data_IF_741476825642
#
_entry.id   IF_741476825642
#
_cell.length_a   1.000
_cell.length_b   1.000
_cell.length_c   1.000
_cell.angle_alpha   90.00
_cell.angle_beta   90.00
_cell.angle_gamma   90.00
#
_symmetry.space_group_name_H-M   'P 1'
#
loop_
_entity.id
_entity.type
_entity.pdbx_description
1 polymer ?
#
# COMPACT_ATOMS: atom_id res chain seq x y z
N UNK A 1 -38.10 -23.19 -63.00
CA UNK A 1 -38.01 -23.45 -62.01
C UNK A 1 -36.60 -23.32 -61.05
N UNK A 2 -36.58 -22.43 -60.34
CA UNK A 2 -35.83 -22.08 -59.27
C UNK A 2 -35.24 -20.88 -58.85
N UNK A 3 -35.20 -19.60 -59.77
CA UNK A 3 -35.11 -18.25 -59.09
C UNK A 3 -35.68 -17.35 -58.61
N UNK A 4 -37.29 -18.01 -58.41
CA UNK A 4 -38.46 -17.32 -57.81
C UNK A 4 -38.54 -17.86 -56.09
N UNK A 5 -38.04 -18.94 -56.25
CA UNK A 5 -38.38 -19.60 -55.01
C UNK A 5 -36.75 -19.17 -54.10
N UNK A 6 -35.79 -18.68 -54.53
CA UNK A 6 -34.65 -18.59 -53.15
C UNK A 6 -34.70 -17.25 -52.96
N UNK A 7 -35.74 -16.49 -52.98
CA UNK A 7 -35.61 -15.02 -52.95
C UNK A 7 -36.27 -15.19 -51.41
N UNK A 8 -37.58 -15.68 -51.91
CA UNK A 8 -38.96 -16.22 -50.67
C UNK A 8 -38.41 -16.65 -49.66
N UNK A 9 -37.50 -17.52 -49.56
CA UNK A 9 -37.08 -18.54 -48.84
C UNK A 9 -35.75 -18.08 -47.63
N UNK A 10 -34.90 -17.06 -48.64
CA UNK A 10 -34.10 -15.75 -48.00
C UNK A 10 -35.02 -14.58 -47.26
N UNK A 11 -36.03 -14.30 -47.59
CA UNK A 11 -36.56 -13.32 -46.90
C UNK A 11 -36.95 -13.87 -45.89
N UNK A 12 -37.78 -15.40 -45.49
CA UNK A 12 -38.41 -15.36 -44.19
C UNK A 12 -37.38 -16.11 -43.06
N UNK A 13 -36.17 -16.28 -43.85
CA UNK A 13 -34.79 -16.35 -42.60
C UNK A 13 -34.80 -15.43 -42.00
N UNK A 14 -34.64 -14.76 -42.63
CA UNK A 14 -34.41 -13.22 -42.30
C UNK A 14 -35.34 -12.56 -41.26
N UNK A 15 -36.54 -12.75 -41.57
CA UNK A 15 -37.50 -12.21 -40.80
C UNK A 15 -37.97 -12.53 -39.70
N UNK A 16 -37.05 -14.92 -39.08
CA UNK A 16 -37.36 -14.80 -38.32
C UNK A 16 -36.42 -14.64 -37.21
N UNK A 17 -35.53 -13.90 -37.53
CA UNK A 17 -34.27 -13.61 -36.70
C UNK A 17 -34.67 -11.92 -35.70
N UNK A 18 -35.27 -11.73 -36.22
CA UNK A 18 -36.21 -10.20 -35.98
C UNK A 18 -37.54 -10.00 -34.72
N UNK A 19 -38.28 -11.22 -34.21
CA UNK A 19 -38.90 -11.05 -33.87
C UNK A 19 -39.17 -12.06 -32.24
N UNK A 20 -37.91 -12.30 -32.38
CA UNK A 20 -37.78 -12.91 -30.34
C UNK A 20 -36.86 -12.03 -29.55
N UNK A 21 -36.40 -10.73 -29.86
CA UNK A 21 -34.86 -10.55 -29.59
C UNK A 21 -35.14 -9.30 -28.08
N UNK A 22 -36.38 -8.42 -28.21
CA UNK A 22 -36.74 -7.65 -26.67
C UNK A 22 -36.18 -8.20 -25.49
N UNK A 23 -38.09 -9.09 -25.34
CA UNK A 23 -38.23 -9.69 -23.97
C UNK A 23 -37.28 -10.59 -23.35
N UNK A 24 -36.85 -11.58 -23.77
CA UNK A 24 -35.54 -12.43 -23.69
C UNK A 24 -34.52 -11.87 -23.62
N UNK A 25 -33.96 -10.80 -24.24
CA UNK A 25 -32.44 -10.14 -23.89
C UNK A 25 -32.76 -9.75 -22.33
N UNK A 26 -33.99 -8.91 -22.68
CA UNK A 26 -34.04 -8.32 -20.77
C UNK A 26 -34.02 -9.62 -19.38
N UNK A 27 -34.47 -10.47 -19.80
CA UNK A 27 -34.96 -11.51 -18.81
C UNK A 27 -33.48 -12.37 -18.57
N UNK A 28 -32.97 -12.54 -19.95
CA UNK A 28 -31.90 -13.14 -19.56
C UNK A 28 -30.64 -12.36 -19.05
N UNK A 29 -30.64 -10.74 -19.30
CA UNK A 29 -29.64 -9.82 -18.66
C UNK A 29 -30.26 -9.75 -17.22
N UNK A 30 -31.55 -9.87 -16.95
CA UNK A 30 -32.14 -9.94 -15.50
C UNK A 30 -31.20 -11.23 -14.78
N UNK A 31 -31.31 -12.46 -15.32
CA UNK A 31 -31.10 -13.67 -14.76
C UNK A 31 -29.12 -13.65 -15.26
N UNK A 32 -28.63 -13.42 -15.87
CA UNK A 32 -26.58 -13.12 -15.46
C UNK A 32 -26.84 -12.22 -14.65
N UNK A 33 -27.10 -10.94 -14.28
CA UNK A 33 -26.86 -10.17 -13.58
C UNK A 33 -27.41 -10.96 -12.40
N UNK A 34 -28.35 -11.45 -12.07
CA UNK A 34 -28.98 -12.07 -11.06
C UNK A 34 -28.42 -13.22 -10.55
N UNK A 35 -27.78 -13.74 -11.18
CA UNK A 35 -26.37 -14.85 -11.11
C UNK A 35 -24.83 -14.58 -11.05
N UNK A 36 -24.44 -13.11 -11.50
CA UNK A 36 -23.47 -12.76 -11.09
C UNK A 36 -23.28 -11.76 -9.70
N UNK A 37 -24.91 -11.31 -9.42
CA UNK A 37 -25.17 -10.91 -7.90
C UNK A 37 -25.12 -12.05 -6.87
N UNK A 38 -25.20 -13.48 -7.39
CA UNK A 38 -25.73 -14.62 -6.20
C UNK A 38 -24.15 -15.09 -6.16
N UNK A 39 -23.34 -15.83 -7.09
CA UNK A 39 -22.39 -16.06 -7.44
C UNK A 39 -20.97 -15.73 -7.31
N UNK A 40 -21.30 -14.78 -8.29
CA UNK A 40 -19.68 -14.04 -8.84
C UNK A 40 -19.48 -12.94 -7.58
N UNK A 41 -20.34 -12.14 -7.36
CA UNK A 41 -20.11 -10.97 -6.31
C UNK A 41 -21.42 -10.73 -5.84
N UNK A 42 -21.81 -11.38 -4.87
CA UNK A 42 -22.83 -11.30 -4.22
C UNK A 42 -22.52 -10.17 -2.92
N UNK A 43 -23.54 -9.55 -2.52
CA UNK A 43 -23.67 -8.23 -2.46
C UNK A 43 -23.26 -8.23 -1.16
N UNK A 44 -22.70 -7.48 -0.40
CA UNK A 44 -22.16 -7.30 1.31
C UNK A 44 -23.31 -6.91 1.98
N UNK A 45 -23.48 -8.45 2.50
CA UNK A 45 -24.89 -8.71 3.84
C UNK A 45 -24.90 -7.74 4.68
N UNK A 46 -25.19 -6.46 5.10
CA UNK A 46 -25.12 -5.88 6.44
C UNK A 46 -25.67 -6.42 7.63
N UNK A 47 -24.99 -7.10 8.45
CA UNK A 47 -26.03 -7.71 9.44
C UNK A 47 -26.86 -6.64 10.36
N UNK A 48 -27.65 -6.42 10.77
CA UNK A 48 -28.34 -5.62 11.43
C UNK A 48 -28.54 -5.46 12.57
N UNK A 49 -28.48 -7.11 12.93
CA UNK A 49 -28.57 -7.38 14.51
C UNK A 49 -26.92 -7.14 15.01
N UNK A 50 -25.66 -7.38 14.66
CA UNK A 50 -24.29 -7.18 14.89
C UNK A 50 -24.95 -5.39 15.82
N UNK A 51 -24.77 -5.43 17.02
CA UNK A 51 -24.84 -4.00 17.42
C UNK A 51 -23.58 -2.97 17.58
N UNK A 52 -22.46 -4.03 16.64
CA UNK A 52 -21.34 -2.99 16.85
C UNK A 52 -20.66 -2.93 18.45
N UNK A 53 -21.03 -3.33 19.75
CA UNK A 53 -20.42 -3.12 21.11
C UNK A 53 -19.02 -4.11 20.32
N UNK A 54 -18.16 -3.65 20.36
CA UNK A 54 -16.65 -4.06 20.76
C UNK A 54 -16.69 -4.76 22.21
N UNK A 55 -16.35 -6.14 21.98
CA UNK A 55 -16.00 -6.80 23.63
C UNK A 55 -14.59 -6.11 24.25
N UNK A 56 -14.25 -6.17 25.05
CA UNK A 56 -12.88 -5.43 25.75
C UNK A 56 -11.61 -5.56 24.81
N UNK A 57 -11.50 -6.87 24.40
CA UNK A 57 -10.14 -7.24 23.74
C UNK A 57 -10.38 -6.69 22.17
N UNK A 58 -11.26 -6.16 21.56
CA UNK A 58 -11.36 -5.77 20.72
C UNK A 58 -11.23 -4.20 20.71
N UNK A 59 -11.85 -3.85 21.73
CA UNK A 59 -11.57 -2.27 22.29
C UNK A 59 -9.99 -1.80 22.35
N UNK A 60 -9.42 -2.99 23.29
CA UNK A 60 -7.87 -2.58 23.47
C UNK A 60 -7.08 -2.65 22.23
N UNK A 61 -7.32 -3.53 20.98
CA UNK A 61 -6.99 -3.98 19.83
C UNK A 61 -6.84 -2.46 19.01
N UNK A 62 -8.14 -1.72 19.09
CA UNK A 62 -8.40 -1.24 18.28
C UNK A 62 -7.77 0.47 18.95
N UNK A 63 -7.76 0.75 20.06
CA UNK A 63 -7.14 1.55 20.86
C UNK A 63 -5.73 1.85 20.16
N UNK A 64 -5.01 0.47 20.50
CA UNK A 64 -2.95 0.38 20.66
C UNK A 64 -3.12 0.33 18.71
N UNK A 65 -3.85 0.13 17.95
CA UNK A 65 -3.70 0.65 16.66
C UNK A 65 -3.90 2.00 15.87
N UNK A 66 -5.09 2.39 16.54
CA UNK A 66 -5.56 3.68 16.17
C UNK A 66 -4.27 4.63 15.82
N UNK A 67 -3.64 5.04 16.58
CA UNK A 67 -2.56 6.10 16.30
C UNK A 67 -1.57 5.74 15.07
N UNK A 68 -1.60 4.78 15.30
CA UNK A 68 -0.46 3.84 13.65
C UNK A 68 -1.28 3.93 12.61
N UNK A 69 -2.16 3.88 12.58
CA UNK A 69 -3.28 3.54 11.66
C UNK A 69 -3.43 5.24 11.08
N UNK A 70 -3.60 6.39 12.00
CA UNK A 70 -4.04 6.97 11.34
C UNK A 70 -2.87 7.74 10.87
N UNK A 71 -0.83 7.62 11.00
CA UNK A 71 -0.19 7.65 10.19
C UNK A 71 0.19 7.20 9.06
N UNK A 72 -0.53 5.93 9.25
CA UNK A 72 -0.13 5.06 7.54
C UNK A 72 -0.92 5.87 6.86
N UNK A 73 -2.30 6.18 7.30
CA UNK A 73 -3.40 6.94 6.53
C UNK A 73 -2.90 8.04 6.12
N UNK A 74 -2.89 9.04 6.93
CA UNK A 74 -2.17 10.27 6.22
C UNK A 74 -1.13 10.10 5.24
N UNK A 75 0.14 9.00 5.32
CA UNK A 75 1.08 9.04 4.44
C UNK A 75 0.68 8.47 3.02
N UNK A 76 -0.40 7.48 3.14
CA UNK A 76 -0.83 6.75 1.72
C UNK A 76 -1.48 7.95 0.90
N UNK A 77 -2.37 8.68 2.41
CA UNK A 77 -2.90 9.92 1.52
C UNK A 77 -2.19 11.30 0.87
N UNK A 78 -1.43 11.32 1.62
CA UNK A 78 -0.16 12.03 0.81
C UNK A 78 0.73 11.53 -0.32
N UNK A 79 1.12 10.10 -0.27
CA UNK A 79 1.51 9.82 -1.94
C UNK A 79 0.78 9.74 -2.84
N UNK A 80 -0.91 9.19 -2.83
CA UNK A 80 -1.82 9.19 -3.65
C UNK A 80 -2.02 10.53 -3.94
N UNK A 81 -1.99 11.87 -3.63
CA UNK A 81 -2.38 12.71 -4.12
C UNK A 81 -0.64 13.27 -4.88
N UNK A 82 0.37 12.70 -4.67
CA UNK A 82 1.26 13.42 -5.62
C UNK A 82 1.40 13.19 -7.36
N UNK A 83 0.84 14.00 -7.68
CA UNK A 83 0.59 13.69 -9.19
C UNK A 83 2.25 14.04 -9.87
N UNK A 84 3.12 14.42 -8.94
CA UNK A 84 4.56 14.95 -9.87
C UNK A 84 5.67 14.44 -8.94
N UNK A 85 6.84 13.89 -9.88
CA UNK A 85 7.71 13.88 -9.30
C UNK A 85 8.50 14.90 -8.11
N UNK A 86 8.53 14.53 -6.37
CA UNK A 86 9.03 15.68 -5.63
C UNK A 86 9.88 16.22 -6.13
N UNK A 87 9.85 17.10 -5.58
CA UNK A 87 11.12 18.48 -5.60
C UNK A 87 12.17 18.06 -4.32
N UNK A 88 13.28 18.83 -3.91
CA UNK A 88 13.62 18.61 -2.61
C UNK A 88 12.79 19.52 -1.81
N UNK A 89 12.19 20.32 -2.02
CA UNK A 89 11.26 21.37 -0.88
C UNK A 89 10.14 20.39 -0.89
N UNK A 90 9.49 19.67 -1.69
CA UNK A 90 8.53 18.46 -1.36
C UNK A 90 8.76 17.59 -0.55
N UNK A 91 10.31 17.17 -0.72
CA UNK A 91 10.97 16.05 -0.07
C UNK A 91 11.02 16.54 1.86
N UNK A 92 11.61 17.55 1.91
CA UNK A 92 11.89 18.17 3.29
C UNK A 92 10.10 18.34 3.61
N UNK A 93 9.38 19.03 3.01
CA UNK A 93 8.04 18.79 3.86
C UNK A 93 7.51 17.78 4.17
N UNK A 94 7.56 16.43 3.44
CA UNK A 94 7.26 15.14 3.79
C UNK A 94 8.15 14.70 5.44
N UNK A 95 9.42 14.72 5.63
CA UNK A 95 10.05 14.52 6.62
C UNK A 95 9.42 15.11 7.47
N UNK A 96 9.18 16.25 7.32
CA UNK A 96 8.74 17.30 8.64
C UNK A 96 7.36 16.70 9.14
N UNK A 97 6.28 16.47 7.97
CA UNK A 97 5.20 16.07 7.96
C UNK A 97 4.76 14.31 9.08
N UNK A 98 6.54 13.33 8.50
CA UNK A 98 6.09 12.03 8.82
C UNK A 98 8.07 11.61 9.42
N UNK A 99 8.16 12.05 10.50
CA UNK A 99 9.43 12.21 11.21
C UNK A 99 9.81 10.45 11.40
N UNK A 100 9.03 9.68 11.61
CA UNK A 100 9.58 8.66 11.44
C UNK A 100 9.47 8.02 10.37
N UNK A 101 9.66 8.32 9.21
CA UNK A 101 9.94 7.89 7.66
C UNK A 101 11.53 7.58 8.19
N UNK A 102 11.80 6.32 7.62
CA UNK A 102 13.30 6.21 7.62
C UNK A 102 13.60 6.60 5.95
N UNK A 103 13.56 6.47 5.08
CA UNK A 103 13.88 7.34 4.01
C UNK A 103 12.35 7.13 2.87
N UNK A 104 12.85 7.94 1.57
CA UNK A 104 12.02 8.08 0.46
C UNK A 104 13.34 7.80 -0.93
N UNK A 105 12.33 6.81 -1.84
CA UNK A 105 13.01 6.79 -2.90
C UNK A 105 12.79 6.98 -4.39
N UNK A 106 13.18 7.46 -5.37
CA UNK A 106 12.35 7.13 -6.56
C UNK A 106 13.61 6.53 -7.26
N UNK A 107 12.63 5.52 -7.64
CA UNK A 107 13.32 4.19 -8.80
C UNK A 107 12.54 4.39 -9.69
N UNK A 108 13.53 4.17 -10.89
CA UNK A 108 12.97 3.69 -12.22
C UNK A 108 12.25 2.39 -12.78
N UNK A 109 11.68 2.05 -13.70
CA UNK A 109 10.80 0.93 -14.00
C UNK A 109 11.86 -0.31 -14.52
N UNK A 110 13.33 -0.32 -14.01
CA UNK A 110 13.86 -1.47 -13.90
C UNK A 110 14.42 -1.83 -12.60
N UNK A 111 13.60 -0.99 -11.43
CA UNK A 111 14.59 -0.89 -10.15
C UNK A 111 15.53 -0.35 -9.36
N UNK A 112 16.18 0.51 -10.36
CA UNK A 112 17.37 1.21 -10.09
C UNK A 112 17.06 2.79 -9.41
N UNK A 113 17.77 2.46 -8.15
CA UNK A 113 17.27 3.56 -7.37
C UNK A 113 18.18 4.95 -8.14
N UNK A 114 17.28 6.23 -8.84
CA UNK A 114 17.84 7.87 -9.35
C UNK A 114 17.71 8.50 -8.44
N UNK A 115 16.90 8.22 -7.36
CA UNK A 115 17.37 9.37 -6.21
C UNK A 115 16.73 9.12 -4.98
N UNK A 116 17.56 9.29 -3.65
CA UNK A 116 17.42 8.59 -2.40
C UNK A 116 17.69 9.66 -1.62
N UNK A 117 16.49 9.61 -0.02
CA UNK A 117 16.78 10.74 0.93
C UNK A 117 16.33 9.62 2.07
N UNK A 118 17.47 9.65 3.12
CA UNK A 118 18.77 10.06 2.68
C UNK A 118 19.45 9.86 2.01
N UNK A 119 20.81 10.07 1.49
CA UNK A 119 21.78 10.12 0.17
C UNK A 119 22.43 8.23 0.85
N UNK A 120 22.56 8.54 2.13
CA UNK A 120 23.17 7.17 2.57
C UNK A 120 21.64 6.53 3.29
N UNK A 121 21.15 5.49 3.15
CA UNK A 121 20.45 4.57 3.38
C UNK A 121 21.13 3.56 4.74
N UNK A 122 20.20 3.79 6.23
CA UNK A 122 20.88 2.67 6.98
C UNK A 122 20.64 1.30 6.61
N UNK A 123 19.86 0.97 5.67
CA UNK A 123 19.36 -0.46 5.74
C UNK A 123 19.44 -0.51 3.87
N UNK A 124 20.14 -1.51 3.40
CA UNK A 124 19.68 -1.68 1.87
C UNK A 124 18.86 -2.19 1.82
N UNK A 125 18.51 -2.02 0.93
CA UNK A 125 16.74 -2.52 0.34
C UNK A 125 16.36 -2.67 -0.94
N UNK A 126 15.76 -3.48 -1.66
CA UNK A 126 15.56 -3.90 -2.93
C UNK A 126 14.55 -3.51 -3.30
N UNK A 127 14.35 -2.58 -4.28
CA UNK A 127 13.32 -1.54 -4.32
C UNK A 127 12.90 -2.33 -5.90
N UNK A 128 13.94 -3.26 -6.80
CA UNK A 128 12.73 -3.89 -7.65
C UNK A 128 11.75 -4.93 -7.18
N UNK A 129 11.50 -5.54 -6.11
CA UNK A 129 10.20 -6.39 -5.57
C UNK A 129 9.10 -5.39 -5.36
N UNK A 130 9.62 -3.90 -5.41
CA UNK A 130 8.20 -3.21 -5.62
C UNK A 130 7.51 -3.05 -6.85
N UNK A 131 8.77 -3.45 -7.75
CA UNK A 131 7.77 -3.21 -9.24
C UNK A 131 6.61 -4.40 -9.34
N UNK A 132 7.30 -5.92 -8.60
CA UNK A 132 6.58 -6.80 -8.74
C UNK A 132 5.17 -6.91 -8.03
N UNK A 133 4.91 -5.50 -6.97
CA UNK A 133 3.95 -5.49 -6.00
C UNK A 133 2.74 -5.38 -6.76
N UNK A 134 1.42 -5.23 -6.67
CA UNK A 134 -0.10 -5.15 -7.19
C UNK A 134 -0.83 -4.02 -6.27
N UNK A 135 -1.63 -2.70 -6.88
CA UNK A 135 -2.27 -1.76 -6.13
C UNK A 135 -3.64 -2.99 -5.70
N UNK A 136 -4.10 -2.73 -4.93
CA UNK A 136 -5.19 -3.38 -4.23
C UNK A 136 -6.66 -2.95 -5.09
N UNK A 137 -7.16 -4.12 -5.87
CA UNK A 137 -8.49 -3.82 -6.92
C UNK A 137 -7.65 -3.57 -8.18
N UNK A 138 -6.29 -3.64 -8.10
CA UNK A 138 -5.51 -3.66 -9.63
C UNK A 138 -5.45 -2.41 -10.42
N UNK A 139 -5.59 -1.11 -9.34
CA UNK A 139 -5.46 0.24 -9.86
C UNK A 139 -4.34 0.41 -10.34
N UNK A 140 -4.15 1.07 -11.67
CA UNK A 140 -2.63 1.63 -12.22
C UNK A 140 -2.02 2.48 -11.48
N UNK A 141 -2.70 3.67 -10.79
CA UNK A 141 -1.60 4.35 -9.93
C UNK A 141 -1.97 3.92 -8.37
N UNK A 142 -2.32 2.81 -8.06
CA UNK A 142 -2.78 2.13 -6.90
C UNK A 142 -1.23 2.10 -5.97
N UNK A 143 -1.70 2.52 -4.91
CA UNK A 143 -0.73 2.03 -3.72
C UNK A 143 -0.08 0.79 -3.92
N UNK A 144 1.18 0.72 -3.67
CA UNK A 144 1.87 -1.21 -3.57
C UNK A 144 2.52 -1.03 -1.90
N UNK A 145 2.51 -2.10 -0.98
CA UNK A 145 3.39 -2.37 -0.27
C UNK A 145 4.23 -3.55 -0.83
N UNK A 146 5.20 -3.53 0.61
CA UNK A 146 6.01 -5.09 0.62
C UNK A 146 6.52 -4.66 2.05
N UNK A 147 6.74 -6.03 2.73
CA UNK A 147 7.86 -5.85 4.46
C UNK A 147 9.15 -6.88 3.44
N UNK A 148 10.28 -5.89 3.64
CA UNK A 148 11.33 -6.49 3.63
C UNK A 148 11.74 -6.66 4.83
N UNK A 149 12.49 -8.33 4.88
CA UNK A 149 13.62 -8.30 6.25
C UNK A 149 15.12 -8.11 6.14
N UNK A 150 15.44 -7.15 7.10
CA UNK A 150 16.87 -6.93 6.81
C UNK A 150 17.65 -7.43 7.69
N UNK A 151 19.09 -7.16 8.05
CA UNK A 151 19.75 -7.70 9.24
C UNK A 151 19.62 -6.54 10.59
N UNK A 152 19.10 -5.25 10.05
CA UNK A 152 18.73 -4.35 10.99
C UNK A 152 17.32 -4.33 11.80
N UNK A 153 16.68 -5.53 11.11
CA UNK A 153 15.11 -5.26 11.90
C UNK A 153 14.46 -5.23 10.33
N UNK A 154 13.22 -5.25 9.79
CA UNK A 154 12.03 -5.57 9.36
C UNK A 154 12.18 -4.35 8.37
N UNK A 155 11.53 -3.89 7.32
CA UNK A 155 11.19 -2.66 6.97
C UNK A 155 9.95 -2.72 6.45
N UNK A 156 9.09 -1.62 6.27
CA UNK A 156 8.02 -1.65 5.96
C UNK A 156 7.83 -0.19 4.01
N UNK A 157 7.84 -1.19 3.06
CA UNK A 157 8.14 -0.24 1.78
C UNK A 157 6.52 0.20 1.30
N UNK A 158 6.38 1.27 1.40
CA UNK A 158 4.92 1.61 0.74
C UNK A 158 5.56 2.64 -0.63
N UNK A 159 4.34 2.43 -1.29
CA UNK A 159 4.88 3.40 -2.87
C UNK A 159 3.97 3.83 -3.95
N UNK A 160 4.22 4.44 -5.15
CA UNK A 160 2.77 4.55 -5.71
C UNK A 160 4.16 4.94 -7.17
N UNK A 161 3.31 4.24 -8.04
CA UNK A 161 3.82 4.33 -9.56
C UNK A 161 3.97 6.41 -10.04
N UNK A 162 4.14 6.25 -10.67
CA UNK A 162 5.01 7.58 -11.37
C UNK A 162 4.52 7.54 -12.70
N UNK A 163 3.60 8.25 -13.72
CA UNK A 163 3.46 8.04 -14.98
C UNK A 163 4.37 9.47 -15.51
N UNK A 164 4.61 8.86 -16.76
CA UNK A 164 4.28 10.44 -18.07
C UNK A 164 3.67 9.98 -18.69
N UNK A 165 2.37 10.59 -19.06
CA UNK A 165 1.11 9.81 -20.02
C UNK A 165 0.70 8.87 -19.67
N UNK A 166 0.94 7.71 -20.53
CA UNK A 166 0.36 6.39 -20.32
C UNK A 166 1.74 5.57 -20.32
N UNK A 167 2.94 5.83 -20.06
CA UNK A 167 4.63 5.86 -19.59
C UNK A 167 4.32 5.48 -18.41
N UNK A 168 4.89 4.41 -17.25
CA UNK A 168 5.06 4.49 -15.89
C UNK A 168 6.51 4.33 -15.73
N UNK A 169 7.15 5.49 -15.55
CA UNK A 169 8.37 6.00 -15.00
C UNK A 169 9.50 4.99 -13.84
N UNK A 170 8.40 4.80 -13.54
CA UNK A 170 9.12 4.35 -12.10
C UNK A 170 8.12 4.12 -11.04
N UNK A 171 8.69 4.06 -9.59
CA UNK A 171 8.07 4.36 -8.06
C UNK A 171 8.38 4.98 -7.40
N UNK A 172 7.75 6.00 -6.73
CA UNK A 172 7.85 6.73 -5.45
C UNK A 172 7.99 5.61 -4.05
N UNK A 173 8.59 5.55 -3.64
CA UNK A 173 8.31 4.60 -2.46
C UNK A 173 9.31 4.96 -1.09
N UNK A 174 8.34 5.43 -0.16
CA UNK A 174 8.71 5.38 0.88
C UNK A 174 8.56 4.44 2.28
N UNK A 175 9.81 4.25 2.67
CA UNK A 175 10.23 3.29 3.97
C UNK A 175 10.20 3.67 4.73
N UNK A 176 9.87 2.73 6.43
CA UNK A 176 10.49 2.97 7.56
C UNK A 176 9.90 1.51 7.96
N UNK A 177 11.05 1.54 9.79
CA UNK A 177 10.51 0.90 10.43
C UNK A 177 9.16 0.59 11.37
N UNK A 178 8.58 -0.63 11.62
CA UNK A 178 7.44 -0.21 12.29
C UNK A 178 7.27 0.08 13.50
N UNK A 179 8.86 0.42 13.75
CA UNK A 179 9.24 0.47 15.20
C UNK A 179 9.07 2.08 15.71
N UNK A 180 9.33 2.64 14.44
CA UNK A 180 9.08 4.04 14.78
C UNK A 180 7.98 5.08 14.80
N UNK A 181 6.77 4.28 14.51
CA UNK A 181 5.36 4.43 14.77
C UNK A 181 4.70 3.51 16.29
N UNK A 182 5.21 3.49 17.00
CA UNK A 182 5.14 3.04 18.11
C UNK A 182 4.88 4.28 19.37
N UNK A 183 5.40 5.27 19.35
CA UNK A 183 5.37 6.12 19.72
C UNK A 183 4.05 6.82 19.77
N UNK A 184 3.35 6.83 18.03
CA UNK A 184 1.89 7.39 18.50
C UNK A 184 0.33 6.48 18.71
N UNK A 185 1.08 5.51 19.74
CA UNK A 185 0.48 4.50 20.44
C UNK A 185 0.42 4.12 21.62
N UNK A 186 -0.57 4.21 22.49
CA UNK A 186 -0.70 3.73 23.93
C UNK A 186 -0.48 2.11 24.20
N UNK A 187 0.02 1.79 24.81
CA UNK A 187 0.06 0.36 24.63
C UNK A 187 0.82 -0.75 24.37
N UNK A 188 2.40 0.13 23.50
CA UNK A 188 2.68 -0.56 22.55
C UNK A 188 3.19 -2.40 22.95
N UNK A 189 3.85 -1.89 24.40
CA UNK A 189 4.41 -3.32 25.03
C UNK A 189 3.03 -4.35 25.02
N UNK A 190 1.72 -4.16 24.78
CA UNK A 190 0.77 -5.33 24.46
C UNK A 190 0.49 -5.47 23.28
N UNK A 191 1.06 -4.80 22.40
CA UNK A 191 0.65 -5.05 20.87
C UNK A 191 1.74 -5.68 20.06
N UNK A 192 1.53 -6.78 19.26
CA UNK A 192 2.57 -7.68 18.41
C UNK A 192 2.01 -6.77 17.04
N UNK A 193 2.88 -6.41 16.22
CA UNK A 193 2.68 -6.43 14.70
C UNK A 193 3.36 -7.35 14.09
N UNK A 194 2.89 -8.07 13.02
CA UNK A 194 3.55 -8.91 12.01
C UNK A 194 3.23 -8.58 10.49
N UNK A 195 3.83 -9.22 9.69
CA UNK A 195 3.62 -9.33 8.46
C UNK A 195 3.88 -10.83 8.28
N UNK A 196 3.28 -11.55 6.71
CA UNK A 196 3.69 -12.65 6.05
C UNK A 196 4.78 -12.87 6.13
N UNK A 197 5.81 -12.33 5.97
CA UNK A 197 7.33 -12.04 6.29
C UNK A 197 8.10 -12.23 7.29
N UNK A 198 7.40 -11.88 8.43
CA UNK A 198 8.11 -11.98 9.88
C UNK A 198 7.50 -11.23 10.70
N UNK A 199 7.81 -10.90 12.07
CA UNK A 199 7.34 -9.89 13.11
C UNK A 199 8.02 -8.58 12.84
N UNK A 200 7.42 -7.40 12.77
CA UNK A 200 7.63 -6.02 13.11
C UNK A 200 7.83 -5.71 13.89
N UNK A 201 6.71 -6.16 15.12
CA UNK A 201 7.03 -5.79 16.49
C UNK A 201 6.70 -6.95 17.31
N UNK A 202 7.36 -7.54 18.21
CA UNK A 202 7.18 -8.31 19.40
C UNK A 202 6.14 -8.05 20.13
N UNK A 203 6.41 -6.67 21.03
CA UNK A 203 5.80 -6.42 22.08
C UNK A 203 6.48 -6.54 22.61
N UNK A 204 6.45 -6.66 24.68
CA UNK A 204 6.81 -7.70 25.63
C UNK A 204 6.64 -8.97 25.30
N UNK A 205 6.36 -9.71 24.50
CA UNK A 205 6.37 -11.29 23.87
C UNK A 205 7.37 -11.88 23.61
N UNK A 206 7.65 -13.07 24.12
CA UNK A 206 7.91 -13.97 23.50
C UNK A 206 7.52 -14.53 22.53
N UNK A 207 7.38 -14.14 21.04
CA UNK A 207 6.76 -14.24 20.19
C UNK A 207 6.47 -15.73 19.46
N UNK A 208 7.72 -16.50 19.79
CA UNK A 208 7.34 -18.03 19.24
C UNK A 208 6.83 -18.41 20.15
N UNK A 209 6.23 -18.31 21.55
CA UNK A 209 5.54 -19.08 22.41
C UNK A 209 4.39 -18.85 21.97
N UNK A 210 3.93 -17.79 21.53
CA UNK A 210 2.40 -17.31 21.46
C UNK A 210 1.38 -18.01 20.03
N UNK A 211 0.30 -18.03 20.12
CA UNK A 211 -0.48 -18.49 19.09
C UNK A 211 -0.08 -17.73 17.62
N UNK A 212 0.57 -17.04 17.28
CA UNK A 212 0.51 -15.81 16.50
C UNK A 212 1.51 -17.03 15.49
N UNK A 213 2.46 -17.44 15.84
CA UNK A 213 3.50 -18.52 15.57
C UNK A 213 3.14 -19.60 14.54
N UNK A 214 3.04 -19.81 13.74
CA UNK A 214 3.15 -21.17 12.89
C UNK A 214 1.96 -20.70 12.55
N UNK A 215 0.88 -19.20 11.88
CA UNK A 215 0.16 -19.20 11.28
C UNK A 215 0.64 -19.00 9.95
N UNK A 216 -0.36 -19.19 8.83
CA UNK A 216 -0.24 -18.89 7.64
C UNK A 216 -1.15 -17.84 7.29
N UNK A 217 -0.19 -16.50 7.61
CA UNK A 217 -0.73 -15.08 7.69
C UNK A 217 -1.31 -14.58 6.01
N UNK A 218 -0.25 -15.20 4.98
CA UNK A 218 -0.23 -15.17 3.76
C UNK A 218 -1.97 -15.81 3.12
N UNK A 219 -2.50 -16.76 3.79
CA UNK A 219 -3.56 -17.72 3.30
C UNK A 219 -4.96 -16.90 4.63
N UNK A 220 -4.46 -16.74 5.67
CA UNK A 220 -5.59 -16.23 6.84
C UNK A 220 -6.37 -14.90 6.53
N UNK A 221 -5.12 -13.80 5.78
CA UNK A 221 -5.80 -12.85 5.77
C UNK A 221 -6.28 -12.60 4.09
N UNK A 222 -6.53 -13.28 3.08
CA UNK A 222 -7.44 -13.68 2.14
C UNK A 222 -8.89 -13.97 2.36
N UNK A 223 -9.13 -14.55 3.16
CA UNK A 223 -10.50 -14.54 3.48
C UNK A 223 -10.92 -13.82 4.99
N UNK A 224 -9.71 -13.37 5.47
CA UNK A 224 -10.54 -12.54 7.13
C UNK A 224 -9.39 -11.26 7.19
N UNK A 225 -10.00 -10.37 7.68
CA UNK A 225 -9.50 -9.13 8.14
C UNK A 225 -9.26 -8.67 9.41
N UNK A 226 -9.99 -9.70 10.69
CA UNK A 226 -9.81 -9.67 11.50
C UNK A 226 -10.00 -11.28 12.18
N UNK A 227 -9.59 -11.01 13.43
CA UNK A 227 -10.18 -12.89 13.87
C UNK A 227 -9.29 -13.22 15.55
N UNK A 228 -9.59 -14.21 15.91
CA UNK A 228 -8.79 -14.72 17.03
C UNK A 228 -8.32 -15.96 16.69
N UNK A 229 -6.64 -16.27 17.06
CA UNK A 229 -5.80 -17.40 16.99
C UNK A 229 -5.68 -17.90 18.27
N UNK A 230 -5.69 -18.77 18.42
CA UNK A 230 -5.49 -19.80 19.79
C UNK A 230 -4.79 -20.83 19.71
N UNK A 231 -4.22 -21.08 21.39
CA UNK A 231 -2.97 -22.31 21.57
C UNK A 231 -3.69 -23.22 22.94
N UNK A 232 -2.60 -24.00 23.49
CA UNK A 232 -2.81 -24.04 24.62
C UNK A 232 -2.59 -23.44 25.84
N UNK A 233 -1.79 -22.18 25.24
CA UNK A 233 -1.28 -20.99 26.34
C UNK A 233 -2.03 -19.97 26.55
N UNK A 234 -3.21 -19.93 25.65
CA UNK A 234 -4.36 -18.66 25.37
C UNK A 234 -4.48 -18.55 23.72
N UNK A 235 -5.18 -17.19 23.79
CA UNK A 235 -5.58 -16.58 22.88
C UNK A 235 -5.26 -15.05 22.22
N UNK A 236 -5.01 -14.98 20.95
CA UNK A 236 -4.81 -13.20 20.46
C UNK A 236 -5.63 -13.25 19.34
N UNK A 237 -6.29 -12.03 19.83
CA UNK A 237 -7.29 -11.56 18.91
C UNK A 237 -6.69 -10.59 17.82
N UNK A 238 -6.98 -10.14 16.63
CA UNK A 238 -6.28 -9.48 15.41
C UNK A 238 -6.87 -8.63 14.72
N UNK A 239 -6.24 -7.88 13.68
CA UNK A 239 -6.87 -7.06 13.33
C UNK A 239 -5.75 -6.95 11.87
N UNK A 240 -5.83 -6.79 10.75
CA UNK A 240 -5.31 -6.03 9.01
C UNK A 240 -5.22 -4.87 8.76
N UNK A 241 -4.78 -4.05 8.99
CA UNK A 241 -4.23 -3.08 7.74
C UNK A 241 -3.80 -2.95 6.62
N UNK A 242 -4.08 -3.01 5.28
CA UNK A 242 -3.50 -3.00 3.83
C UNK A 242 -2.81 -2.11 3.67
N UNK A 243 -1.56 -2.02 3.35
CA UNK A 243 -0.53 -1.25 2.54
C UNK A 243 -0.61 -2.09 1.36
N UNK A 244 -1.73 -1.14 -0.13
CA UNK A 244 -2.01 -1.75 -1.33
C UNK A 244 -2.08 -2.94 -0.92
N UNK A 245 -1.69 -4.45 -1.58
CA UNK A 245 -1.60 -6.04 -1.13
C UNK A 245 -1.09 -6.27 0.15
N UNK A 246 -0.03 -6.01 0.88
CA UNK A 246 0.70 -6.36 1.71
C UNK A 246 -0.20 -5.85 3.21
N UNK A 247 -0.68 -7.21 3.64
CA UNK A 247 -1.56 -7.30 4.86
C UNK A 247 -0.09 -7.09 6.23
N UNK A 248 -0.52 -6.25 6.62
CA UNK A 248 0.07 -5.78 8.15
C UNK A 248 -1.21 -5.98 9.73
N UNK A 249 -0.51 -7.04 10.39
CA UNK A 249 -1.68 -8.01 11.39
C UNK A 249 -0.79 -7.40 12.53
N UNK A 250 -2.25 -6.22 13.01
CA UNK A 250 -2.16 -5.88 14.47
C UNK A 250 -2.60 -7.02 15.97
N UNK A 251 -2.16 -7.54 16.41
CA UNK A 251 -2.82 -8.12 17.36
C UNK A 251 -2.42 -8.11 18.80
N UNK A 252 -3.34 -8.56 19.89
CA UNK A 252 -3.09 -8.15 20.93
C UNK A 252 -3.45 -9.58 22.00
N UNK A 253 -3.12 -10.04 23.24
CA UNK A 253 -3.71 -11.30 24.04
C UNK A 253 -5.00 -10.67 24.27
N UNK A 254 -6.25 -11.76 24.23
CA UNK A 254 -7.46 -11.39 24.54
C UNK A 254 -7.72 -12.34 25.58
N UNK A 255 -6.60 -13.39 25.83
CA UNK A 255 -6.96 -15.14 27.21
C UNK A 255 -5.68 -15.11 26.82
N UNK A 256 -5.19 -15.76 28.65
CA UNK A 256 -4.19 -16.77 28.85
C UNK A 256 -2.43 -15.81 29.27
N UNK A 257 -1.82 -16.31 29.44
CA UNK A 257 0.02 -15.86 30.09
C UNK A 257 0.93 -16.40 28.99
N UNK A 258 1.45 -15.27 28.52
CA UNK A 258 2.16 -15.44 27.57
C UNK A 258 4.03 -15.22 28.08
N UNK A 259 5.08 -16.20 27.62
CA UNK A 259 6.28 -15.51 28.05
C UNK A 259 6.44 -14.21 27.68
N UNK A 260 7.61 -13.78 28.73
CA UNK A 260 8.02 -12.19 28.20
C UNK A 260 9.31 -11.79 28.22
N UNK A 261 9.27 -10.97 26.86
CA UNK A 261 10.69 -10.43 26.64
C UNK A 261 11.06 -9.18 27.34
N UNK A 262 11.42 -8.79 28.63
CA UNK A 262 10.87 -7.27 28.48
C UNK A 262 12.17 -6.15 27.48
N UNK A 263 13.31 -7.04 27.46
CA UNK A 263 14.09 -6.18 26.75
C UNK A 263 14.20 -5.82 25.93
N UNK A 264 13.22 -6.34 24.97
CA UNK A 264 12.49 -5.75 23.81
C UNK A 264 11.75 -4.59 23.96
N UNK A 265 11.43 -3.65 25.03
CA UNK A 265 10.63 -2.88 25.31
C UNK A 265 11.97 -1.70 25.37
N UNK A 266 13.40 -1.67 25.04
CA UNK A 266 14.29 -0.85 25.72
C UNK A 266 14.33 -0.17 23.92
N UNK A 267 13.83 -0.63 22.83
CA UNK A 267 13.47 0.16 21.63
C UNK A 267 12.02 1.42 21.56
N UNK A 268 11.40 1.44 22.57
CA UNK A 268 10.52 2.20 23.26
C UNK A 268 10.82 3.34 23.66
N UNK A 269 12.33 3.39 24.49
CA UNK A 269 13.07 4.43 24.73
C UNK A 269 13.18 5.31 23.64
N UNK A 270 14.23 5.19 22.59
CA UNK A 270 14.47 5.44 21.59
C UNK A 270 13.99 5.12 20.23
N UNK A 271 12.72 5.78 19.99
CA UNK A 271 12.12 5.39 18.91
C UNK A 271 12.56 6.13 17.61
N UNK A 272 13.07 7.44 18.04
CA UNK A 272 14.07 8.40 16.92
C UNK A 272 15.14 7.63 16.27
N UNK A 273 16.05 6.66 16.81
CA UNK A 273 17.03 5.87 16.52
C UNK A 273 16.52 5.14 15.12
N UNK A 274 15.28 5.12 15.03
CA UNK A 274 14.59 4.39 13.72
C UNK A 274 13.99 5.03 12.51
N UNK A 275 13.93 6.38 12.69
CA UNK A 275 13.62 7.46 11.92
C UNK A 275 15.11 7.93 11.16
N UNK A 276 15.06 8.90 9.79
CA UNK A 276 15.98 9.32 9.19
C UNK A 276 16.55 10.26 10.68
N UNK A 277 15.56 11.29 11.24
CA UNK A 277 15.86 12.12 12.34
C UNK A 277 17.14 12.08 13.03
N UNK A 278 17.28 11.09 13.27
CA UNK A 278 18.69 10.53 13.80
C UNK A 278 19.81 11.40 13.29
N UNK A 279 19.74 10.69 11.66
CA UNK A 279 20.66 11.18 10.61
C UNK A 279 21.11 12.85 10.72
N UNK A 280 19.83 13.49 10.67
CA UNK A 280 19.78 14.80 10.58
C UNK A 280 21.14 15.69 11.45
N UNK A 281 21.98 15.94 10.80
CA UNK A 281 22.89 16.93 11.18
C UNK A 281 21.92 18.47 11.00
N UNK A 282 21.69 19.17 11.42
CA UNK A 282 20.80 20.57 10.67
C UNK A 282 21.45 20.34 9.24
N UNK A 283 20.34 20.71 8.19
CA UNK A 283 20.11 20.70 7.25
C UNK A 283 21.26 22.76 6.93
N UNK A 284 22.61 22.29 6.95
CA UNK A 284 22.75 24.02 6.65
C UNK A 284 22.49 24.61 5.25
N UNK A 285 21.46 25.49 5.85
CA UNK A 285 20.98 26.49 4.40
C UNK A 285 22.41 26.34 3.73
N UNK A 286 22.34 25.77 2.39
CA UNK A 286 23.57 26.49 1.54
C UNK A 286 23.07 27.73 0.69
N UNK A 287 24.33 28.67 1.43
CA UNK A 287 24.62 30.29 1.14
C UNK A 287 24.32 30.16 -0.71
N UNK A 288 23.14 30.85 -0.85
CA UNK A 288 22.70 31.33 -2.63
C UNK A 288 24.20 31.75 -2.55
N UNK A 289 25.04 31.01 -3.10
CA UNK A 289 25.96 32.06 -4.10
C UNK A 289 25.45 32.46 -5.31
N UNK A 290 24.72 33.51 -6.22
CA UNK A 290 24.78 34.45 -7.00
C UNK A 290 25.89 33.89 -7.92
N UNK A 291 25.48 33.52 -8.84
CA UNK A 291 26.38 32.94 -10.31
C UNK A 291 26.83 31.53 -10.65
N UNK A 292 26.07 31.03 -11.45
CA UNK A 292 26.97 29.87 -12.15
C UNK A 292 26.66 28.58 -11.73
N UNK A 293 26.13 28.30 -13.34
CA UNK A 293 25.10 27.04 -14.07
C UNK A 293 26.07 25.61 -13.27
N UNK A 294 24.67 24.85 -13.11
CA UNK A 294 24.24 23.53 -12.84
C UNK A 294 24.70 23.39 -11.37
N UNK A 295 23.54 22.68 -10.55
CA UNK A 295 23.29 22.08 -9.51
C UNK A 295 22.48 20.86 -9.56
N UNK A 296 22.40 19.32 -9.36
CA UNK A 296 22.22 17.88 -10.41
C UNK A 296 20.37 18.23 -9.95
N UNK A 297 20.09 19.00 -8.92
CA UNK A 297 18.61 18.96 -8.37
C UNK A 297 18.04 19.73 -9.22
N UNK A 298 18.78 20.35 -10.38
CA UNK A 298 17.94 21.40 -11.38
C UNK A 298 18.76 20.99 -12.65
N UNK A 299 18.48 20.02 -13.29
CA UNK A 299 18.55 19.67 -15.10
C UNK A 299 17.69 19.39 -15.60
N UNK A 300 17.58 20.74 -17.03
CA UNK A 300 16.41 20.32 -17.87
C UNK A 300 16.34 19.09 -18.23
N UNK A 301 15.59 17.82 -18.87
CA UNK A 301 15.74 17.23 -19.55
C UNK A 301 16.52 17.73 -21.00
N UNK A 302 17.25 16.83 -21.66
CA UNK A 302 18.24 16.72 -22.93
C UNK A 302 16.73 16.97 -23.86
N UNK A 303 16.91 18.34 -25.12
CA UNK A 303 16.19 18.08 -25.75
C UNK A 303 16.11 16.97 -26.60
N UNK A 304 14.74 16.25 -26.85
CA UNK A 304 14.18 15.33 -28.19
C UNK A 304 14.30 15.69 -29.34
N UNK A 305 15.41 15.45 -29.59
CA UNK A 305 15.96 15.72 -31.32
C UNK A 305 14.68 14.71 -31.88
N UNK A 306 13.58 15.54 -32.85
CA UNK A 306 12.59 14.96 -33.48
C UNK A 306 11.26 15.26 -33.59
N UNK A 307 11.28 16.68 -33.19
CA UNK A 307 9.64 17.51 -34.04
C UNK A 307 10.27 18.57 -33.45
N UNK A 308 10.04 18.91 -35.45
CA UNK A 308 10.04 19.87 -35.59
C UNK A 308 8.63 20.59 -35.76
N UNK A 309 8.59 21.89 -35.58
CA UNK A 309 7.61 22.98 -35.48
C UNK A 309 8.48 24.34 -36.18
N UNK A 310 8.76 24.67 -37.15
CA UNK A 310 9.17 25.56 -37.77
C UNK A 310 8.31 27.06 -37.29
N UNK A 311 8.62 27.57 -36.78
CA UNK A 311 8.46 28.44 -35.84
C UNK A 311 8.44 29.89 -37.36
N UNK A 312 7.00 29.93 -37.60
CA UNK A 312 6.78 31.03 -38.78
C UNK A 312 6.91 32.51 -37.79
N UNK A 313 7.74 33.35 -38.24
CA UNK A 313 7.69 35.08 -38.25
C UNK A 313 6.94 35.55 -38.87
N UNK A 314 5.82 35.93 -38.07
CA UNK A 314 5.22 37.47 -38.84
C UNK A 314 5.39 38.64 -38.34
N UNK A 315 5.82 39.19 -39.34
CA UNK A 315 6.34 40.96 -39.59
C UNK A 315 5.23 41.60 -39.40
N UNK A 316 5.04 42.82 -38.67
CA UNK A 316 6.14 43.62 -38.45
C UNK A 316 5.83 44.50 -37.46
#
# INVERSE_FOLDING_TARGET
MSLQSSFITTALIGSLVFIGGCSTFDSTWKSTKAFYGEYINPPAQIDYDDKGVLNDAETMLASRMVGIDIQLEQLERYLQNSDKPPTGESVAVLFHRFPWLSGLAAVDANGMVLAQEPPAAMKELDFAKMLEQKARGNELRGLRGLVEDTPLGPEVLTGIPIYSGSEMLGLLVAHFDMRSLLTYTSGAEDLVVLAPQGVLWPGRFEVDATPLTGQDWSELTKDSTHGTVSNKTGSFIWMVRFLGTQPIVFATPSEGHFPEQPGQLDALSHPAAFSSQGMMAPVTESHVIEGGDSSILTAPLPPIKGLGMEESAISD
#
